data_IF_346591966421
#
_entry.id   IF_346591966421
#
_cell.length_a   1.000
_cell.length_b   1.000
_cell.length_c   1.000
_cell.angle_alpha   90.00
_cell.angle_beta   90.00
_cell.angle_gamma   90.00
#
_symmetry.space_group_name_H-M   'P 1'
#
loop_
_entity.id
_entity.type
_entity.pdbx_description
1 polymer ?
#
# COMPACT_ATOMS: atom_id res chain seq x y z
N UNK A 1 -66.79 34.04 37.97
CA UNK A 1 -66.24 34.12 36.72
C UNK A 1 -64.75 33.40 36.82
N UNK A 2 -64.40 32.40 35.81
CA UNK A 2 -63.62 31.75 35.44
C UNK A 2 -63.17 32.20 34.41
N UNK A 3 -61.55 32.96 34.06
CA UNK A 3 -61.09 33.16 32.79
C UNK A 3 -60.02 31.80 32.11
N UNK A 4 -60.39 31.28 31.41
CA UNK A 4 -59.62 30.29 30.89
C UNK A 4 -58.49 31.12 29.70
N UNK A 5 -57.33 31.04 30.23
CA UNK A 5 -56.15 31.61 29.08
C UNK A 5 -55.82 30.33 28.10
N UNK A 6 -56.32 30.40 26.88
CA UNK A 6 -55.65 29.70 25.54
C UNK A 6 -54.70 30.05 25.36
N UNK A 7 -53.37 29.29 25.87
CA UNK A 7 -51.61 29.81 25.28
C UNK A 7 -52.24 29.03 24.05
N UNK A 8 -51.13 29.60 22.54
CA UNK A 8 -50.90 29.25 21.10
C UNK A 8 -50.05 28.58 21.56
N UNK A 9 -49.83 27.07 20.87
CA UNK A 9 -48.95 26.12 20.33
C UNK A 9 -47.97 26.62 19.14
N UNK A 10 -47.12 27.01 19.29
CA UNK A 10 -46.38 27.56 18.40
C UNK A 10 -45.12 26.31 17.79
N UNK A 11 -46.27 25.87 16.53
CA UNK A 11 -45.73 24.79 15.92
C UNK A 11 -44.02 25.36 15.15
N UNK A 12 -43.42 24.88 15.40
CA UNK A 12 -41.85 25.40 15.30
C UNK A 12 -41.47 24.14 13.98
N UNK A 13 -41.58 24.71 12.25
CA UNK A 13 -41.56 23.63 11.19
C UNK A 13 -39.66 23.73 11.38
N UNK A 14 -38.88 22.65 11.85
CA UNK A 14 -37.62 22.17 11.38
C UNK A 14 -37.44 22.04 10.09
N UNK A 15 -36.86 23.21 9.52
CA UNK A 15 -36.18 22.70 8.10
C UNK A 15 -35.78 21.96 8.37
N UNK A 16 -35.11 20.69 7.89
CA UNK A 16 -34.34 19.77 7.54
C UNK A 16 -33.49 20.74 6.68
N UNK A 17 -31.97 20.68 6.92
CA UNK A 17 -31.20 20.79 5.80
C UNK A 17 -30.74 19.49 5.02
N UNK A 18 -31.05 20.23 3.53
CA UNK A 18 -30.93 19.08 2.71
C UNK A 18 -29.35 18.11 3.22
N UNK A 19 -28.94 16.87 3.11
CA UNK A 19 -27.89 16.05 3.59
C UNK A 19 -26.74 16.48 1.86
N UNK A 20 -25.55 17.56 2.61
CA UNK A 20 -24.71 17.24 1.29
C UNK A 20 -24.54 16.52 0.90
N UNK A 21 -24.36 15.59 -0.32
CA UNK A 21 -24.03 14.53 -1.02
C UNK A 21 -22.73 14.75 -1.21
N UNK A 22 -22.02 13.76 0.10
CA UNK A 22 -20.35 13.72 -0.63
C UNK A 22 -19.73 13.56 -1.39
N UNK A 23 -19.37 13.94 -2.16
CA UNK A 23 -18.62 14.31 -3.67
C UNK A 23 -17.62 12.83 -3.59
N UNK A 24 -17.79 12.06 -4.71
CA UNK A 24 -17.02 11.01 -4.49
C UNK A 24 -15.65 10.95 -4.45
N UNK A 25 -14.68 9.27 -3.81
CA UNK A 25 -13.52 9.42 -3.77
C UNK A 25 -12.81 9.87 -4.96
N UNK A 26 -12.00 10.36 -5.19
CA UNK A 26 -11.14 10.50 -7.22
C UNK A 26 -9.90 9.72 -6.10
N UNK A 27 -9.37 8.99 -6.50
CA UNK A 27 -7.87 8.13 -6.40
C UNK A 27 -7.01 9.41 -7.27
N UNK A 28 -6.02 10.38 -6.02
CA UNK A 28 -4.95 11.09 -6.04
C UNK A 28 -3.95 10.79 -7.71
N UNK A 29 -3.92 9.26 -7.57
CA UNK A 29 -2.82 8.82 -8.46
C UNK A 29 -3.74 8.40 -10.22
N UNK A 30 -4.96 8.62 -10.45
CA UNK A 30 -5.54 7.92 -11.15
C UNK A 30 -5.22 9.02 -12.56
N UNK A 31 -4.64 10.43 -12.47
CA UNK A 31 -4.47 11.26 -12.99
C UNK A 31 -2.45 11.32 -13.44
N UNK A 32 -1.87 10.59 -12.85
CA UNK A 32 -0.57 10.67 -12.70
C UNK A 32 0.29 10.30 -14.05
N UNK A 33 -0.59 9.45 -14.91
CA UNK A 33 0.09 9.24 -16.23
C UNK A 33 0.96 7.51 -15.81
N UNK A 34 1.61 7.26 -16.92
CA UNK A 34 2.80 6.22 -16.83
C UNK A 34 3.95 6.57 -16.07
N UNK A 35 4.46 5.65 -15.12
CA UNK A 35 5.63 5.40 -14.81
C UNK A 35 6.66 5.70 -15.75
N UNK A 36 7.48 6.53 -15.68
CA UNK A 36 9.12 6.56 -16.85
C UNK A 36 9.65 5.19 -16.24
N UNK A 37 10.41 4.30 -17.74
CA UNK A 37 11.23 3.26 -16.73
C UNK A 37 12.41 4.40 -17.06
N UNK A 38 12.97 3.43 -15.34
CA UNK A 38 14.04 3.74 -14.91
C UNK A 38 15.17 2.38 -14.68
N UNK A 39 16.24 3.10 -14.59
CA UNK A 39 17.39 1.94 -14.32
C UNK A 39 17.38 1.94 -13.19
N UNK A 40 17.38 0.35 -12.51
CA UNK A 40 17.50 0.13 -10.64
C UNK A 40 18.42 -1.18 -11.09
N UNK A 41 20.05 -1.26 -10.96
CA UNK A 41 20.53 -2.18 -10.93
C UNK A 41 20.29 -2.96 -9.62
N UNK A 42 19.75 -3.98 -9.10
CA UNK A 42 19.86 -5.09 -8.32
C UNK A 42 20.44 -5.85 -8.29
N UNK A 43 21.47 -5.97 -6.99
CA UNK A 43 22.78 -6.21 -6.59
C UNK A 43 22.00 -8.12 -6.22
N UNK A 44 22.61 -8.92 -6.14
CA UNK A 44 22.38 -9.99 -5.84
C UNK A 44 22.29 -10.09 -4.54
N UNK A 45 21.51 -10.95 -4.44
CA UNK A 45 21.49 -11.52 -2.70
C UNK A 45 21.84 -12.77 -2.40
N UNK A 46 23.25 -12.67 -2.70
CA UNK A 46 24.23 -14.41 -2.68
C UNK A 46 24.61 -14.01 -1.86
N UNK A 47 24.80 -14.84 -0.76
CA UNK A 47 25.50 -15.29 0.37
C UNK A 47 26.40 -14.51 1.06
N UNK A 48 25.87 -13.46 1.67
CA UNK A 48 26.69 -12.37 2.64
C UNK A 48 26.32 -11.82 3.46
N UNK A 49 24.89 -12.96 4.68
CA UNK A 49 23.83 -12.29 5.38
C UNK A 49 23.87 -10.57 5.41
N UNK A 50 23.20 -10.52 6.69
CA UNK A 50 22.80 -8.85 6.84
C UNK A 50 24.04 -8.12 6.49
N UNK A 51 24.73 -7.84 6.20
CA UNK A 51 25.53 -7.22 5.67
C UNK A 51 25.25 -6.75 3.82
N UNK A 52 24.80 -7.84 3.20
CA UNK A 52 24.79 -8.16 1.87
C UNK A 52 23.28 -7.63 1.87
N UNK A 53 22.47 -8.11 2.39
CA UNK A 53 20.83 -7.82 3.00
C UNK A 53 20.75 -6.20 3.04
N UNK A 54 21.78 -5.63 3.59
CA UNK A 54 21.42 -3.96 3.92
C UNK A 54 21.77 -3.46 2.79
N UNK A 55 22.76 -3.72 2.43
CA UNK A 55 23.49 -3.48 0.82
C UNK A 55 22.00 -3.58 -0.22
N UNK A 56 21.86 -4.27 -0.24
CA UNK A 56 20.69 -5.07 -1.11
C UNK A 56 19.30 -4.02 -1.02
N UNK A 57 18.80 -3.86 0.04
CA UNK A 57 17.73 -3.00 0.53
C UNK A 57 17.88 -1.40 0.47
N UNK A 58 19.04 -1.05 1.05
CA UNK A 58 19.64 0.77 0.62
C UNK A 58 19.59 0.65 -1.16
N UNK A 59 19.75 -0.36 -1.87
CA UNK A 59 19.77 -0.25 -3.52
C UNK A 59 18.56 -0.12 -4.20
N UNK A 60 17.78 -0.74 -3.46
CA UNK A 60 15.99 -0.70 -3.97
C UNK A 60 15.49 0.47 -3.25
N UNK A 61 15.95 0.46 -2.27
CA UNK A 61 15.24 1.80 -1.52
C UNK A 61 15.73 2.95 -2.44
N UNK A 62 16.67 3.46 -2.64
CA UNK A 62 17.71 4.45 -3.44
C UNK A 62 16.74 4.57 -4.86
N UNK A 63 16.77 3.60 -5.60
CA UNK A 63 15.81 2.83 -7.10
C UNK A 63 14.49 3.66 -6.79
N UNK A 64 13.53 3.56 -5.77
CA UNK A 64 11.82 3.50 -5.36
C UNK A 64 12.10 5.24 -5.11
N UNK A 65 12.93 5.34 -4.33
CA UNK A 65 12.85 7.29 -3.76
C UNK A 65 13.23 7.78 -5.36
N UNK A 66 14.02 7.52 -6.49
CA UNK A 66 14.34 8.03 -7.93
C UNK A 66 13.59 7.93 -8.50
N UNK A 67 12.24 6.66 -8.73
CA UNK A 67 11.42 6.52 -9.37
C UNK A 67 10.38 7.20 -9.15
N UNK A 68 9.57 7.20 -7.47
CA UNK A 68 8.62 7.93 -7.37
C UNK A 68 8.72 9.27 -7.23
N UNK A 69 9.72 10.04 -6.59
CA UNK A 69 10.12 11.23 -7.35
C UNK A 69 10.58 12.12 -8.43
N UNK A 70 10.22 11.08 -9.06
CA UNK A 70 10.18 11.40 -10.41
C UNK A 70 8.92 11.71 -10.89
N UNK A 71 8.13 10.20 -10.55
CA UNK A 71 7.00 10.68 -11.12
C UNK A 71 6.06 11.53 -10.50
N UNK A 72 5.75 11.97 -9.12
CA UNK A 72 5.08 12.77 -8.53
C UNK A 72 6.11 14.44 -8.57
N UNK A 73 6.96 14.69 -9.13
CA UNK A 73 7.23 16.20 -9.46
C UNK A 73 6.09 16.30 -10.61
N UNK A 74 5.76 15.68 -11.14
CA UNK A 74 5.15 16.25 -12.46
C UNK A 74 3.23 16.64 -11.55
N UNK A 75 3.01 16.57 -10.64
CA UNK A 75 2.13 16.52 -9.82
C UNK A 75 1.83 17.49 -8.65
N UNK A 76 0.65 17.96 -8.41
CA UNK A 76 0.64 18.73 -7.12
C UNK A 76 1.25 18.29 -5.22
N UNK A 77 1.80 17.26 -5.16
CA UNK A 77 2.11 16.05 -4.04
C UNK A 77 3.94 16.62 -4.26
N UNK A 78 3.98 16.78 -2.88
CA UNK A 78 5.49 17.19 -2.59
C UNK A 78 5.70 15.85 -1.98
N UNK A 79 7.27 15.69 -2.65
CA UNK A 79 7.42 14.20 -2.27
C UNK A 79 8.75 14.27 -1.17
N UNK A 80 8.73 13.54 -0.46
CA UNK A 80 9.78 13.47 0.43
C UNK A 80 10.20 11.65 0.93
N UNK A 81 10.94 12.32 0.74
CA UNK A 81 11.62 10.06 0.99
C UNK A 81 11.24 9.50 2.79
N UNK A 82 11.24 8.34 2.38
CA UNK A 82 11.15 7.95 3.89
C UNK A 82 12.20 7.55 5.14
N UNK A 83 11.56 7.59 5.90
CA UNK A 83 12.59 7.41 6.80
C UNK A 83 13.23 5.96 6.40
N UNK A 84 14.55 5.10 6.79
CA UNK A 84 14.85 3.78 6.64
C UNK A 84 15.16 3.43 7.53
N UNK A 85 15.00 2.16 8.43
CA UNK A 85 15.75 1.45 9.33
C UNK A 85 15.69 0.22 9.01
N UNK A 86 16.99 -0.23 9.93
CA UNK A 86 17.36 -1.82 9.22
C UNK A 86 17.19 -2.47 10.67
N UNK A 87 16.84 -3.85 11.00
CA UNK A 87 16.90 -4.07 12.62
C UNK A 87 17.54 -5.88 11.94
N UNK A 88 18.40 -6.00 12.69
CA UNK A 88 19.01 -7.42 12.67
C UNK A 88 18.09 -8.45 12.67
N UNK A 89 17.75 -7.82 13.93
CA UNK A 89 16.48 -8.89 14.34
C UNK A 89 15.29 -8.32 14.87
N UNK A 90 14.05 -8.91 14.62
CA UNK A 90 12.70 -8.12 15.25
C UNK A 90 12.75 -7.63 16.72
N UNK A 91 13.02 -6.34 16.54
CA UNK A 91 12.54 -5.46 18.15
C UNK A 91 11.36 -5.74 18.49
N UNK A 92 11.18 -5.74 20.31
CA UNK A 92 9.99 -5.84 20.25
C UNK A 92 9.10 -4.80 20.53
N UNK A 93 9.36 -3.55 20.27
CA UNK A 93 8.44 -2.27 19.72
C UNK A 93 9.13 -1.79 18.69
N UNK A 94 8.78 -1.07 17.84
CA UNK A 94 8.94 -0.37 16.67
C UNK A 94 8.10 0.74 16.05
N UNK A 95 8.34 1.95 16.49
CA UNK A 95 7.12 2.96 15.74
C UNK A 95 6.26 3.15 17.13
N UNK A 96 6.56 2.99 18.09
CA UNK A 96 5.25 2.88 19.37
C UNK A 96 4.71 1.67 18.76
N UNK A 97 4.61 0.81 17.96
CA UNK A 97 3.52 -0.45 18.08
C UNK A 97 4.32 -1.67 18.16
N UNK A 98 3.93 -2.70 18.90
CA UNK A 98 4.45 -4.16 18.75
C UNK A 98 5.02 -4.55 17.67
N UNK A 99 6.36 -5.32 17.43
CA UNK A 99 6.56 -5.99 16.11
C UNK A 99 5.68 -6.86 15.51
N UNK A 100 4.83 -6.85 14.09
CA UNK A 100 3.58 -7.31 13.49
C UNK A 100 4.16 -9.07 13.51
N UNK A 101 3.63 -9.50 14.24
CA UNK A 101 4.13 -11.01 14.03
C UNK A 101 3.93 -11.47 12.40
N UNK A 102 4.94 -11.97 12.14
CA UNK A 102 5.18 -12.81 10.85
C UNK A 102 5.03 -11.64 9.55
N UNK A 103 5.58 -10.41 9.92
CA UNK A 103 5.71 -9.18 8.93
C UNK A 103 7.42 -9.35 8.45
N UNK A 104 6.99 -9.50 6.75
CA UNK A 104 8.26 -9.52 6.32
C UNK A 104 9.25 -8.37 6.10
N UNK A 105 8.47 -7.06 5.98
CA UNK A 105 8.88 -5.79 6.64
C UNK A 105 7.46 -4.85 6.77
N UNK A 106 7.58 -3.50 7.44
CA UNK A 106 6.08 -2.93 7.46
C UNK A 106 6.71 -1.08 7.41
N UNK A 107 5.59 -0.82 6.98
CA UNK A 107 5.44 0.76 7.04
C UNK A 107 4.61 1.31 8.07
N UNK A 108 5.86 2.08 8.79
CA UNK A 108 5.19 2.80 9.98
C UNK A 108 4.81 4.81 9.31
N UNK A 109 2.95 4.33 9.72
CA UNK A 109 2.66 5.71 8.83
C UNK A 109 2.94 7.32 9.21
N UNK A 110 3.01 6.95 10.89
CA UNK A 110 2.87 8.03 11.99
C UNK A 110 4.42 8.74 11.78
N UNK A 111 5.40 8.05 11.41
CA UNK A 111 7.07 8.46 11.36
C UNK A 111 7.10 8.49 9.80
N UNK A 112 6.58 8.00 8.62
CA UNK A 112 7.13 7.58 7.39
C UNK A 112 8.48 7.32 7.44
N UNK A 113 8.23 5.95 8.31
CA UNK A 113 9.33 4.77 8.44
C UNK A 113 9.17 3.86 7.49
N UNK A 114 10.12 3.13 7.03
CA UNK A 114 10.33 2.21 6.39
C UNK A 114 11.29 1.41 7.33
N UNK A 115 10.40 -0.18 7.46
CA UNK A 115 11.33 -1.14 8.85
C UNK A 115 11.40 -2.13 8.17
N UNK A 116 12.93 -2.46 8.17
CA UNK A 116 13.30 -3.67 7.52
C UNK A 116 13.56 -4.47 8.07
N UNK A 117 13.64 -6.10 8.88
CA UNK A 117 14.21 -6.88 9.16
C UNK A 117 15.62 -7.21 8.13
N UNK A 118 16.73 -7.43 8.35
CA UNK A 118 18.01 -7.55 7.89
C UNK A 118 17.75 -9.60 8.13
N UNK A 119 16.82 -11.07 8.52
CA UNK A 119 16.91 -12.33 8.18
C UNK A 119 15.72 -12.46 8.20
N UNK A 120 15.30 -13.72 8.10
CA UNK A 120 13.95 -14.18 8.02
C UNK A 120 13.72 -15.09 6.31
N UNK A 121 12.97 -15.81 6.70
CA UNK A 121 12.76 -15.79 5.48
C UNK A 121 12.01 -15.13 3.99
N UNK A 122 12.15 -14.07 4.16
CA UNK A 122 10.88 -13.24 2.95
C UNK A 122 13.01 -12.92 2.19
N UNK A 123 13.98 -12.70 2.87
CA UNK A 123 15.04 -12.52 2.24
C UNK A 123 16.46 -13.22 2.71
N UNK A 124 16.71 -13.98 3.26
CA UNK A 124 17.70 -14.61 2.95
C UNK A 124 17.46 -15.58 2.46
N UNK A 125 18.41 -15.96 2.14
CA UNK A 125 19.22 -17.15 0.92
C UNK A 125 17.83 -17.03 -0.62
N UNK A 126 17.69 -15.73 -0.76
CA UNK A 126 16.40 -15.95 -1.69
C UNK A 126 17.02 -15.03 -2.96
N UNK A 127 16.79 -15.50 -3.99
CA UNK A 127 17.32 -15.52 -5.31
C UNK A 127 16.41 -14.91 -6.24
N UNK A 128 15.39 -14.86 -5.80
CA UNK A 128 14.17 -14.65 -6.37
C UNK A 128 13.44 -13.01 -6.71
N UNK A 129 12.89 -12.50 -6.77
CA UNK A 129 12.34 -10.73 -6.82
C UNK A 129 11.70 -10.55 -5.95
N UNK A 130 10.86 -11.22 -4.47
CA UNK A 130 9.73 -11.27 -3.88
C UNK A 130 10.75 -10.48 -2.70
N UNK A 131 11.95 -10.66 -2.06
CA UNK A 131 12.43 -9.07 -1.66
C UNK A 131 12.31 -7.89 -1.88
N UNK A 132 12.57 -7.69 -3.25
CA UNK A 132 11.93 -6.49 -4.31
C UNK A 132 10.93 -5.78 -3.97
N UNK A 133 9.93 -6.95 -4.44
CA UNK A 133 8.23 -7.14 -4.24
C UNK A 133 7.93 -6.33 -2.79
N UNK A 134 8.45 -6.99 -1.70
CA UNK A 134 7.96 -6.42 -0.54
C UNK A 134 8.61 -4.93 0.03
N UNK A 135 9.75 -4.71 -0.04
CA UNK A 135 10.37 -3.23 -0.77
C UNK A 135 9.32 -2.42 -1.05
N UNK A 136 8.89 -2.60 -2.45
CA UNK A 136 8.10 -1.47 -2.98
C UNK A 136 7.24 -2.08 -2.81
N UNK A 137 6.14 -2.76 -2.14
CA UNK A 137 4.58 -2.98 -1.09
C UNK A 137 4.94 -1.74 -0.62
N UNK A 138 6.23 -1.98 0.69
CA UNK A 138 6.07 -0.75 1.71
C UNK A 138 6.42 0.40 1.28
N UNK A 139 7.01 0.34 0.21
CA UNK A 139 7.04 2.33 -0.22
C UNK A 139 5.85 2.81 -1.23
N UNK A 140 4.83 1.35 -1.26
CA UNK A 140 3.58 1.74 -2.06
C UNK A 140 2.43 2.35 -0.87
N UNK A 141 2.83 1.69 0.21
CA UNK A 141 2.07 2.70 1.77
C UNK A 141 2.90 3.93 2.02
N UNK A 142 3.78 4.33 1.74
CA UNK A 142 4.66 5.47 2.11
C UNK A 142 4.19 6.82 0.66
N UNK A 143 4.15 5.99 -0.88
CA UNK A 143 3.40 6.76 -1.92
C UNK A 143 1.73 6.81 -1.16
N UNK A 144 0.68 5.81 -0.72
CA UNK A 144 -0.64 6.13 -0.04
C UNK A 144 -0.21 7.18 0.56
N UNK A 145 0.47 7.39 1.54
CA UNK A 145 1.08 8.21 2.51
C UNK A 145 1.02 9.83 2.19
N UNK A 146 1.74 9.59 1.15
CA UNK A 146 1.84 11.33 0.78
C UNK A 146 1.01 11.88 -0.27
N UNK A 147 0.31 10.97 -1.00
CA UNK A 147 -0.88 11.10 -1.95
C UNK A 147 -2.18 11.32 -1.05
N UNK A 148 -2.26 11.22 0.36
CA UNK A 148 -3.24 11.44 0.90
C UNK A 148 -4.39 9.88 0.90
N UNK A 149 -4.45 9.10 -0.22
CA UNK A 149 -4.85 7.52 0.19
C UNK A 149 -5.05 7.20 1.61
N UNK A 150 -4.20 7.58 2.26
CA UNK A 150 -3.68 6.48 3.61
C UNK A 150 -5.31 7.65 4.28
N UNK A 151 -5.52 9.05 4.43
CA UNK A 151 -6.04 9.53 4.83
C UNK A 151 -7.44 9.38 4.72
N UNK A 152 -7.60 9.39 3.43
CA UNK A 152 -9.08 8.92 2.78
C UNK A 152 -9.26 7.21 3.40
N UNK A 153 -8.27 6.71 3.42
CA UNK A 153 -8.61 5.06 4.18
C UNK A 153 -8.90 4.77 5.63
N UNK A 154 -8.43 5.89 6.31
CA UNK A 154 -8.45 5.88 7.47
C UNK A 154 -9.69 6.44 8.35
N UNK A 155 -10.46 7.80 7.13
CA UNK A 155 -11.23 8.52 7.65
C UNK A 155 -12.57 7.29 7.21
N UNK A 156 -12.74 6.64 5.84
CA UNK A 156 -13.51 5.66 5.78
C UNK A 156 -13.56 4.93 6.72
N UNK A 157 -12.72 4.03 7.40
CA UNK A 157 -12.58 2.85 8.41
C UNK A 157 -13.14 3.22 9.46
N UNK A 158 -12.68 4.31 9.92
CA UNK A 158 -13.32 4.93 11.17
C UNK A 158 -15.06 5.07 11.18
N UNK A 159 -14.96 4.76 10.38
CA UNK A 159 -16.92 5.12 10.19
C UNK A 159 -17.22 4.19 9.68
N UNK A 160 -16.75 3.10 9.19
CA UNK A 160 -17.07 1.38 9.13
C UNK A 160 -17.31 0.34 9.87
N UNK A 161 -18.42 -0.19 9.96
CA UNK A 161 -18.54 -1.70 10.78
C UNK A 161 -17.52 -2.52 10.21
N UNK A 162 -17.31 -3.37 11.45
CA UNK A 162 -16.36 -4.93 11.00
C UNK A 162 -15.52 -4.94 9.91
N UNK A 163 -16.94 -5.30 8.88
CA UNK A 163 -16.94 -6.37 7.65
C UNK A 163 -16.42 -5.04 6.81
N UNK A 164 -17.09 -4.10 6.89
CA UNK A 164 -16.18 -2.91 5.88
C UNK A 164 -15.33 -2.54 6.14
N UNK A 165 -14.27 -2.34 7.12
CA UNK A 165 -13.47 -2.21 7.61
C UNK A 165 -12.37 -2.86 7.15
N UNK A 166 -12.71 -3.97 7.07
CA UNK A 166 -11.48 -5.18 6.73
C UNK A 166 -11.96 -5.36 4.95
N UNK A 167 -12.98 -4.93 4.56
CA UNK A 167 -12.72 -4.64 3.00
C UNK A 167 -11.82 -3.45 2.40
N UNK A 168 -12.02 -2.66 3.35
CA UNK A 168 -11.25 -1.10 3.37
C UNK A 168 -9.53 -1.44 3.24
N UNK A 169 -9.54 -2.37 4.52
CA UNK A 169 -7.97 -2.65 4.51
C UNK A 169 -7.64 -3.45 3.45
N UNK A 170 -8.61 -4.39 2.83
CA UNK A 170 -8.10 -5.03 1.56
C UNK A 170 -7.75 -4.26 0.35
N UNK A 171 -8.15 -3.15 0.05
CA UNK A 171 -8.34 -2.06 -0.88
C UNK A 171 -6.94 -1.55 -0.70
N UNK A 172 -7.13 -1.09 0.23
CA UNK A 172 -5.66 -0.36 1.32
C UNK A 172 -4.59 -1.34 0.70
N UNK A 173 -4.25 -2.45 1.12
CA UNK A 173 -3.18 -3.64 0.80
C UNK A 173 -2.70 -3.96 -0.76
N UNK A 174 -4.18 -4.20 -1.33
CA UNK A 174 -4.11 -4.79 -2.97
C UNK A 174 -3.93 -3.40 -3.78
N UNK A 175 -4.12 -2.32 -3.10
CA UNK A 175 -3.25 -1.20 -3.98
C UNK A 175 -1.96 -1.02 -3.65
N UNK A 176 -1.30 -0.95 -2.72
CA UNK A 176 0.50 -1.07 -2.44
C UNK A 176 0.51 -2.42 -3.05
N UNK A 177 0.34 -3.23 -3.24
CA UNK A 177 0.48 -4.45 -4.22
C UNK A 177 0.41 -3.66 -5.36
N UNK A 178 -0.38 -3.28 -6.12
CA UNK A 178 -0.21 -3.23 -7.34
C UNK A 178 0.56 -1.85 -7.74
N UNK A 179 0.72 -0.93 -6.83
CA UNK A 179 1.81 0.15 -6.64
C UNK A 179 2.87 -0.31 -6.78
N UNK A 180 3.46 -1.44 -5.95
CA UNK A 180 4.57 -2.33 -6.40
C UNK A 180 5.07 -2.99 -7.56
N UNK A 181 3.60 -3.56 -8.47
CA UNK A 181 4.13 -4.11 -9.72
C UNK A 181 4.34 -2.75 -10.62
N UNK A 182 3.65 -1.54 -10.50
CA UNK A 182 3.98 -0.27 -10.78
C UNK A 182 5.70 0.00 -11.17
N UNK A 183 6.07 -0.22 -10.05
CA UNK A 183 7.35 -0.01 -10.12
C UNK A 183 8.31 -1.36 -10.48
N UNK A 184 8.09 -2.10 -10.24
CA UNK A 184 8.63 -3.67 -11.14
C UNK A 184 8.46 -3.23 -12.63
N UNK A 185 7.40 -2.72 -13.14
CA UNK A 185 7.12 -2.74 -14.47
C UNK A 185 8.38 -1.48 -15.01
N UNK A 186 8.21 -0.78 -14.38
CA UNK A 186 9.18 0.48 -14.79
C UNK A 186 10.89 0.66 -14.60
N UNK A 187 11.06 -0.61 -13.66
CA UNK A 187 12.18 -0.57 -13.84
C UNK A 187 12.69 -2.39 -14.55
N UNK A 188 11.57 -3.07 -14.98
CA UNK A 188 12.04 -4.37 -15.17
C UNK A 188 13.03 -4.63 -16.43
N UNK A 189 13.21 -3.78 -17.18
CA UNK A 189 14.44 -3.59 -18.15
C UNK A 189 16.06 -3.59 -17.47
N UNK A 190 16.29 -3.47 -16.62
CA UNK A 190 17.30 -3.14 -16.00
C UNK A 190 17.92 -4.41 -15.22
N UNK A 191 16.58 -4.82 -14.62
CA UNK A 191 16.67 -5.86 -13.58
C UNK A 191 17.53 -7.52 -14.14
N UNK A 192 17.94 -7.19 -15.10
CA UNK A 192 18.23 -8.79 -15.74
C UNK A 192 17.21 -9.95 -15.38
N UNK A 193 16.22 -9.95 -15.50
CA UNK A 193 15.11 -11.00 -15.39
C UNK A 193 14.12 -11.61 -16.31
N UNK A 194 13.95 -12.71 -16.39
CA UNK A 194 13.16 -13.14 -17.11
C UNK A 194 11.47 -13.55 -16.81
N UNK A 195 11.28 -13.57 -17.74
CA UNK A 195 9.28 -14.67 -17.40
C UNK A 195 9.51 -15.22 -16.91
N UNK A 196 10.10 -16.32 -16.36
CA UNK A 196 10.21 -17.34 -15.19
C UNK A 196 10.60 -16.69 -13.86
N UNK A 197 11.46 -15.50 -13.68
CA UNK A 197 11.09 -15.20 -12.80
C UNK A 197 9.82 -13.99 -12.02
N UNK A 198 9.39 -13.51 -13.21
CA UNK A 198 8.06 -12.81 -13.07
C UNK A 198 6.93 -14.29 -12.51
N UNK A 199 7.14 -14.94 -13.55
CA UNK A 199 5.68 -15.78 -13.14
C UNK A 199 6.19 -16.82 -11.56
N UNK A 200 7.24 -16.91 -11.03
CA UNK A 200 7.91 -17.33 -9.77
C UNK A 200 7.19 -16.39 -8.83
N UNK A 201 7.49 -15.03 -9.13
CA UNK A 201 7.57 -13.70 -8.04
C UNK A 201 5.92 -13.93 -7.78
N UNK A 202 5.12 -14.17 -8.99
CA UNK A 202 3.50 -14.21 -9.15
C UNK A 202 2.88 -15.40 -8.42
N UNK A 203 3.69 -16.82 -8.68
CA UNK A 203 2.92 -17.85 -7.67
C UNK A 203 3.60 -17.54 -6.12
N UNK A 204 4.69 -17.03 -5.90
CA UNK A 204 5.08 -16.50 -4.14
C UNK A 204 3.96 -15.59 -4.04
N UNK A 205 3.32 -14.47 -4.78
CA UNK A 205 2.74 -13.74 -4.32
C UNK A 205 1.07 -13.94 -3.76
N UNK A 206 0.75 -15.13 -4.51
CA UNK A 206 -0.33 -16.17 -4.67
C UNK A 206 -0.12 -16.83 -3.36
N UNK A 207 0.63 -17.68 -2.99
CA UNK A 207 1.16 -18.22 -1.97
C UNK A 207 1.11 -17.36 -0.55
N UNK A 208 1.45 -15.96 -0.96
CA UNK A 208 1.13 -15.21 0.65
C UNK A 208 0.01 -14.69 0.96
N UNK A 209 -1.05 -15.13 -0.21
CA UNK A 209 -2.80 -14.45 0.23
C UNK A 209 -3.48 -15.08 1.34
N UNK A 210 -4.11 -14.56 1.90
CA UNK A 210 -5.20 -14.98 3.27
C UNK A 210 -6.20 -15.59 3.19
N UNK A 211 -5.94 -16.74 2.30
CA UNK A 211 -7.08 -17.83 1.56
C UNK A 211 -7.64 -18.84 2.67
N UNK A 212 -6.88 -19.29 3.81
CA UNK A 212 -7.22 -19.84 4.80
C UNK A 212 -6.99 -19.40 5.98
N UNK A 213 -6.92 -18.20 6.51
CA UNK A 213 -6.60 -17.57 7.60
C UNK A 213 -8.03 -16.52 7.99
N UNK A 214 -8.30 -16.59 9.66
CA UNK A 214 -9.16 -15.49 10.11
C UNK A 214 -9.05 -14.29 9.77
N UNK A 215 -7.84 -13.93 10.08
CA UNK A 215 -7.02 -12.45 9.46
C UNK A 215 -7.01 -11.98 8.23
N UNK A 216 -8.21 -11.71 7.61
CA UNK A 216 -7.74 -11.39 5.94
C UNK A 216 -7.42 -9.80 5.72
N UNK A 217 -6.30 -9.84 6.24
CA UNK A 217 -5.92 -8.43 6.10
C UNK A 217 -5.40 -7.79 4.46
N UNK A 218 -4.81 -8.46 3.85
CA UNK A 218 -4.02 -8.58 2.38
C UNK A 218 -5.08 -9.10 1.55
N UNK A 219 -5.93 -9.53 1.41
CA UNK A 219 -6.70 -10.18 0.31
C UNK A 219 -6.47 -11.71 0.15
N UNK A 220 -7.26 -12.19 -1.02
CA UNK A 220 -6.68 -13.22 -1.32
C UNK A 220 -5.72 -13.18 -2.49
N UNK A 221 -4.82 -15.19 -2.07
CA UNK A 221 -3.31 -14.40 -3.03
C UNK A 221 -3.78 -14.53 -4.83
N UNK A 222 -5.09 -15.18 -5.09
CA UNK A 222 -5.30 -14.89 -6.69
C UNK A 222 -5.74 -12.88 -6.94
N UNK A 223 -6.17 -12.23 -5.80
CA UNK A 223 -6.25 -11.43 -5.82
C UNK A 223 -5.28 -10.05 -5.77
N UNK A 224 -4.13 -10.49 -5.01
CA UNK A 224 -2.85 -9.95 -4.84
C UNK A 224 -2.05 -10.19 -6.05
N UNK A 225 -2.29 -11.71 -6.62
CA UNK A 225 -1.05 -11.55 -7.93
C UNK A 225 -2.19 -10.70 -9.05
N UNK A 226 -3.40 -10.69 -9.30
CA UNK A 226 -3.93 -10.15 -10.01
C UNK A 226 -3.53 -8.42 -9.95
N UNK A 227 -4.01 -7.86 -8.68
CA UNK A 227 -3.30 -6.29 -8.72
C UNK A 227 -1.64 -5.93 -9.12
N UNK A 228 -1.13 -7.01 -8.55
CA UNK A 228 0.65 -6.63 -8.63
C UNK A 228 0.83 -7.02 -10.81
N UNK A 229 0.16 -7.42 -10.77
CA UNK A 229 0.21 -8.17 -12.28
C UNK A 229 -0.22 -7.06 -13.16
N UNK A 230 -1.35 -6.14 -12.61
CA UNK A 230 -1.88 -4.63 -13.32
C UNK A 230 -1.03 -3.83 -13.42
N UNK A 231 -0.37 -3.90 -12.09
CA UNK A 231 0.55 -2.39 -12.04
C UNK A 231 1.43 -2.71 -12.58
N UNK A 232 2.30 -4.00 -13.03
CA UNK A 232 3.34 -3.96 -13.65
C UNK A 232 2.95 -3.98 -15.17
N UNK A 233 1.94 -4.67 -15.74
CA UNK A 233 1.89 -4.51 -17.18
C UNK A 233 1.30 -3.30 -17.44
N UNK A 234 0.81 -2.32 -16.85
CA UNK A 234 0.35 -1.06 -17.15
C UNK A 234 1.24 0.28 -16.42
N UNK A 235 1.98 -0.05 -15.58
CA UNK A 235 2.69 0.85 -15.05
C UNK A 235 2.53 1.94 -14.49
N UNK A 236 1.10 2.03 -14.75
CA UNK A 236 0.14 3.44 -14.17
C UNK A 236 -0.35 3.41 -12.88
N UNK A 237 0.40 4.33 -11.97
CA UNK A 237 -0.25 4.27 -10.88
C UNK A 237 -2.15 4.29 -10.25
N UNK A 238 -2.52 5.14 -11.60
CA UNK A 238 -4.05 5.47 -11.77
C UNK A 238 -4.56 3.89 -11.83
N UNK A 239 -4.17 3.26 -12.60
CA UNK A 239 -4.81 1.70 -12.54
C UNK A 239 -4.89 0.75 -11.58
N UNK A 240 -4.18 1.15 -10.27
CA UNK A 240 -4.26 0.69 -8.64
C UNK A 240 -5.26 1.48 -8.60
N UNK A 241 -6.55 1.80 -8.78
CA UNK A 241 -7.54 2.59 -8.42
C UNK A 241 -8.69 0.99 -7.55
N UNK A 242 -8.14 0.61 -6.24
CA UNK A 242 -8.76 -0.37 -6.26
C UNK A 242 -10.49 -0.04 -5.36
N UNK A 243 -10.38 0.75 -4.96
CA UNK A 243 -11.48 1.71 -4.26
C UNK A 243 -13.42 1.08 -4.64
N UNK A 244 -13.13 1.41 -6.10
CA UNK A 244 -14.56 1.28 -7.46
C UNK A 244 -14.28 -0.35 -7.29
N UNK A 245 -13.45 -1.30 -7.46
CA UNK A 245 -12.93 -2.49 -7.72
C UNK A 245 -14.01 -2.99 -7.18
N UNK A 246 -14.95 -4.49 -7.63
CA UNK A 246 -16.04 -5.08 -7.58
C UNK A 246 -15.45 -5.69 -5.88
N UNK A 247 -16.61 -6.47 -5.37
CA UNK A 247 -15.83 -6.95 -3.99
C UNK A 247 -14.91 -8.64 -4.40
N UNK A 248 -15.13 -9.31 -5.29
CA UNK A 248 -14.58 -10.17 -5.89
C UNK A 248 -12.99 -10.06 -6.20
N UNK A 249 -12.50 -8.65 -6.56
CA UNK A 249 -11.44 -8.63 -6.96
C UNK A 249 -10.98 -7.93 -5.65
N UNK A 250 -11.49 -7.60 -4.20
CA UNK A 250 -10.91 -7.05 -3.11
C UNK A 250 -11.22 -8.24 -2.15
N UNK A 251 -11.87 -9.41 -2.62
CA UNK A 251 -12.04 -10.34 -1.44
C UNK A 251 -10.60 -10.67 -0.61
#
# INVERSE_FOLDING_TARGET
MRLLLTLPLLLSSGFALPAQAQRPYVDPLAVTGRMAAAACPEPEIVQGGIPRTREYLTTITKCLDKSWSKHLAGTRRTFRKPIVRYYDEPAPRVCGLDWPEGAAAFYCTERATLVFPLTGRWIEDRTDLYPLKVAAHEYGHHVQSLTGIRKHYESAAARAGRARRAELGRRYELQADCLSGVFLGSVWGSLGRGRGDWEALLDATRASGDDDGERRSHGKGANRAYWLKRGFTTQRPGSCDTWPAPPARVA
#
